data_IF_505057686723
#
_entry.id   IF_505057686723
#
_cell.length_a   1.000
_cell.length_b   1.000
_cell.length_c   1.000
_cell.angle_alpha   90.00
_cell.angle_beta   90.00
_cell.angle_gamma   90.00
#
_symmetry.space_group_name_H-M   'P 1'
#
loop_
_entity.id
_entity.type
_entity.pdbx_description
1 polymer ?
#
# COMPACT_ATOMS: atom_id res chain seq x y z
N UNK A 1 -43.19 -72.34 6.19
CA UNK A 1 -43.87 -71.35 5.00
C UNK A 1 -43.73 -69.71 5.44
N UNK A 2 -42.94 -68.79 4.99
CA UNK A 2 -43.22 -68.07 4.43
C UNK A 2 -43.19 -66.65 6.22
N UNK A 3 -42.35 -66.26 6.58
CA UNK A 3 -41.90 -65.21 7.29
C UNK A 3 -41.86 -63.58 6.70
N UNK A 4 -42.66 -62.25 7.19
CA UNK A 4 -42.65 -61.70 6.63
C UNK A 4 -41.20 -60.57 6.78
N UNK A 5 -41.13 -59.79 5.33
CA UNK A 5 -40.12 -59.56 5.42
C UNK A 5 -40.19 -58.01 5.65
N UNK A 6 -39.73 -57.36 6.71
CA UNK A 6 -40.11 -55.64 7.15
C UNK A 6 -38.95 -55.06 6.06
N UNK A 7 -39.05 -54.22 4.98
CA UNK A 7 -38.25 -53.36 4.62
C UNK A 7 -37.87 -52.35 5.27
N UNK A 8 -36.87 -52.11 5.61
CA UNK A 8 -36.62 -50.48 6.29
C UNK A 8 -35.82 -50.11 5.26
N UNK A 9 -36.80 -48.93 4.42
CA UNK A 9 -36.21 -47.39 3.72
C UNK A 9 -35.57 -47.09 4.29
N UNK A 10 -34.71 -46.85 4.74
CA UNK A 10 -33.65 -45.53 5.13
C UNK A 10 -33.71 -44.56 4.20
N UNK A 11 -34.62 -43.31 4.69
CA UNK A 11 -34.62 -42.10 3.90
C UNK A 11 -32.99 -41.09 4.74
N UNK A 12 -32.29 -40.99 3.59
CA UNK A 12 -31.15 -40.17 3.57
C UNK A 12 -31.53 -38.59 3.37
N UNK A 13 -31.37 -37.84 4.53
CA UNK A 13 -31.89 -36.80 4.84
C UNK A 13 -30.11 -36.27 4.35
N UNK A 14 -30.15 -35.66 3.10
CA UNK A 14 -28.96 -34.82 2.58
C UNK A 14 -29.15 -33.56 3.56
N UNK A 15 -28.03 -33.86 4.43
CA UNK A 15 -27.61 -32.41 5.19
C UNK A 15 -26.60 -31.47 4.27
N UNK A 16 -27.55 -30.56 3.23
CA UNK A 16 -26.54 -29.39 2.39
C UNK A 16 -25.84 -29.01 3.64
N UNK A 17 -24.64 -28.50 3.75
CA UNK A 17 -23.76 -27.69 4.47
C UNK A 17 -23.52 -26.76 3.52
N UNK A 18 -24.33 -25.65 3.02
CA UNK A 18 -23.98 -24.49 2.97
C UNK A 18 -23.47 -24.04 3.97
N UNK A 19 -21.93 -23.77 3.20
CA UNK A 19 -20.87 -23.01 4.13
C UNK A 19 -21.39 -21.64 3.60
N UNK A 20 -21.84 -21.24 5.12
CA UNK A 20 -21.59 -19.26 4.79
C UNK A 20 -20.03 -18.88 5.09
N UNK A 21 -19.46 -19.26 3.84
CA UNK A 21 -18.49 -18.24 3.65
C UNK A 21 -18.96 -16.74 3.85
N UNK A 22 -19.27 -16.23 5.37
CA UNK A 22 -19.51 -15.44 6.08
C UNK A 22 -18.05 -14.30 4.96
N UNK A 23 -19.18 -12.85 4.76
CA UNK A 23 -18.45 -12.14 4.00
C UNK A 23 -17.27 -11.35 4.81
N UNK A 24 -16.37 -12.02 4.48
CA UNK A 24 -14.88 -11.20 6.24
C UNK A 24 -14.84 -9.68 5.58
N UNK A 25 -14.51 -9.00 6.56
CA UNK A 25 -14.21 -7.64 6.42
C UNK A 25 -12.77 -7.48 6.63
N UNK A 26 -12.46 -6.66 5.84
CA UNK A 26 -10.97 -6.14 6.45
C UNK A 26 -10.80 -4.70 6.43
N UNK A 27 -10.30 -3.86 7.60
CA UNK A 27 -10.10 -2.46 7.97
C UNK A 27 -8.63 -1.87 7.16
N UNK A 28 -8.41 -1.10 6.47
CA UNK A 28 -7.74 -1.09 5.10
C UNK A 28 -7.45 0.26 5.62
N UNK A 29 -6.54 0.77 5.21
CA UNK A 29 -5.44 2.08 5.40
C UNK A 29 -5.55 2.85 4.02
N UNK A 30 -6.01 3.71 2.88
CA UNK A 30 -5.81 4.46 2.14
C UNK A 30 -4.76 5.83 2.39
N UNK A 31 -3.51 5.70 1.67
CA UNK A 31 -2.35 7.00 1.57
C UNK A 31 -2.40 7.77 0.77
N UNK A 32 -2.04 8.83 0.98
CA UNK A 32 -1.76 9.83 -0.34
C UNK A 32 -0.49 10.46 0.65
N UNK A 33 0.88 10.04 -0.73
CA UNK A 33 2.08 11.11 0.06
C UNK A 33 2.36 12.37 -0.30
N UNK A 34 2.14 13.26 0.62
CA UNK A 34 2.82 14.59 0.44
C UNK A 34 3.63 15.23 1.67
N UNK A 35 4.86 15.07 1.34
CA UNK A 35 5.94 15.06 2.46
C UNK A 35 6.62 16.56 2.35
N UNK A 36 5.89 17.46 1.51
CA UNK A 36 6.17 18.64 1.37
C UNK A 36 4.24 19.90 2.25
N UNK A 37 3.56 19.09 2.17
CA UNK A 37 2.86 19.35 3.05
C UNK A 37 1.79 20.36 2.05
N UNK A 38 1.76 20.22 0.54
CA UNK A 38 1.00 21.16 -0.34
C UNK A 38 0.19 20.90 -0.35
N UNK A 39 -0.83 20.11 0.09
CA UNK A 39 -2.10 20.03 0.85
C UNK A 39 -2.77 20.44 1.72
N UNK A 40 -4.09 21.40 2.00
CA UNK A 40 -4.22 22.11 3.15
C UNK A 40 -5.05 20.92 3.62
N UNK A 41 -5.92 20.00 3.05
CA UNK A 41 -6.63 18.62 2.57
C UNK A 41 -6.71 18.14 2.29
N UNK A 42 -6.57 16.93 2.35
CA UNK A 42 -6.84 15.53 1.46
C UNK A 42 -7.98 14.67 2.00
N UNK A 43 -8.76 14.07 0.54
CA UNK A 43 -10.04 13.27 0.57
C UNK A 43 -9.48 12.06 0.23
N UNK A 44 -10.61 10.80 0.46
CA UNK A 44 -10.85 9.70 -0.60
C UNK A 44 -11.83 8.99 -0.81
N UNK A 45 -12.56 9.55 -1.98
CA UNK A 45 -13.69 9.28 -2.06
C UNK A 45 -13.70 7.78 -2.86
N UNK A 46 -15.09 7.03 -2.93
CA UNK A 46 -14.97 5.78 -3.87
C UNK A 46 -16.27 5.38 -3.54
N UNK A 47 -16.65 4.03 -4.30
CA UNK A 47 -17.81 3.43 -4.33
C UNK A 47 -17.96 3.17 -2.49
N UNK A 48 -17.22 3.08 -2.01
CA UNK A 48 -17.59 2.88 -0.28
C UNK A 48 -17.65 4.16 0.84
N UNK A 49 -17.78 5.11 -0.24
CA UNK A 49 -18.78 6.62 0.74
C UNK A 49 -19.16 7.63 -0.08
N UNK A 50 -20.05 7.05 -1.24
CA UNK A 50 -20.37 8.23 -2.12
C UNK A 50 -19.73 9.12 -2.97
N UNK A 51 -18.30 8.71 -3.44
CA UNK A 51 -17.92 9.47 -4.22
C UNK A 51 -17.27 11.22 -4.14
N UNK A 52 -17.72 11.28 -2.47
CA UNK A 52 -17.34 13.17 -1.93
C UNK A 52 -18.72 13.12 -1.93
N UNK A 53 -20.00 13.17 -1.79
CA UNK A 53 -21.48 13.87 -2.45
C UNK A 53 -21.76 13.77 -0.90
N UNK A 54 -22.51 15.09 -0.70
CA UNK A 54 -22.36 16.26 -1.70
C UNK A 54 -21.27 17.12 -1.16
N UNK A 55 -21.23 17.83 -2.85
CA UNK A 55 -19.78 18.81 -2.82
C UNK A 55 -19.95 20.05 -2.33
N UNK A 56 -19.38 20.80 -1.86
CA UNK A 56 -19.07 22.34 -1.44
C UNK A 56 -20.27 23.22 -1.83
N UNK A 57 -20.83 23.76 -1.45
CA UNK A 57 -22.08 24.57 -2.24
C UNK A 57 -20.95 25.73 -3.01
N UNK A 58 -21.68 25.99 -4.33
CA UNK A 58 -20.79 27.09 -5.01
C UNK A 58 -19.27 26.42 -5.55
N UNK A 59 -19.35 25.15 -5.55
CA UNK A 59 -17.75 24.64 -5.66
C UNK A 59 -18.54 23.15 -6.77
N UNK A 60 -18.50 23.44 -8.04
CA UNK A 60 -19.18 22.29 -8.35
C UNK A 60 -18.24 20.67 -8.25
N UNK A 61 -16.87 20.64 -7.75
CA UNK A 61 -16.19 20.06 -8.02
C UNK A 61 -15.06 19.25 -6.57
N UNK A 62 -15.14 20.32 -5.34
CA UNK A 62 -14.56 20.64 -4.28
C UNK A 62 -15.30 19.83 -3.42
N UNK A 63 -14.69 18.23 -2.50
CA UNK A 63 -15.54 18.09 -1.15
C UNK A 63 -15.63 18.86 -0.16
N UNK A 64 -16.52 19.10 0.56
CA UNK A 64 -17.00 19.62 1.89
C UNK A 64 -16.18 19.39 2.75
N UNK A 65 -15.12 20.13 3.52
CA UNK A 65 -14.90 20.25 4.84
C UNK A 65 -16.25 19.31 5.80
N UNK A 66 -15.41 18.29 6.40
CA UNK A 66 -15.35 17.48 7.64
C UNK A 66 -16.56 16.18 6.77
N UNK A 67 -16.40 15.95 5.17
CA UNK A 67 -16.62 15.03 4.52
C UNK A 67 -16.56 13.52 5.36
N UNK A 68 -17.14 12.75 5.04
CA UNK A 68 -16.41 11.25 5.57
C UNK A 68 -15.45 10.44 4.85
N UNK A 69 -14.98 10.92 4.09
CA UNK A 69 -13.83 11.05 3.02
C UNK A 69 -12.79 11.48 3.32
N UNK A 70 -12.84 12.57 4.41
CA UNK A 70 -11.91 13.69 4.87
C UNK A 70 -10.33 12.52 5.23
N UNK A 71 -9.41 13.04 5.03
CA UNK A 71 -7.91 11.87 5.50
C UNK A 71 -7.14 12.89 6.96
N UNK A 72 -6.61 12.11 7.85
CA UNK A 72 -5.97 12.68 8.76
C UNK A 72 -4.74 12.82 8.09
N UNK A 73 -3.84 14.19 8.17
CA UNK A 73 -2.71 14.32 7.97
C UNK A 73 -1.42 13.92 9.35
N UNK A 74 -0.45 13.16 8.97
CA UNK A 74 0.37 12.29 9.14
C UNK A 74 1.97 13.28 9.34
N UNK A 75 2.35 13.72 10.52
CA UNK A 75 3.50 15.10 10.22
C UNK A 75 4.35 14.14 10.14
N UNK A 76 4.69 13.25 11.03
CA UNK A 76 6.10 12.28 11.08
C UNK A 76 6.47 11.61 10.11
N UNK A 77 5.00 10.52 8.85
CA UNK A 77 5.07 10.46 8.11
C UNK A 77 5.25 10.74 6.38
N UNK A 78 4.69 12.30 6.87
CA UNK A 78 4.43 13.08 5.87
C UNK A 78 3.38 12.70 4.77
N UNK A 79 2.17 12.19 5.17
CA UNK A 79 1.06 11.71 4.30
C UNK A 79 -0.09 11.80 4.77
N UNK A 80 -1.43 12.21 3.98
CA UNK A 80 -2.66 12.08 4.51
C UNK A 80 -3.24 10.52 4.21
N UNK A 81 -3.65 10.22 5.52
CA UNK A 81 -4.35 9.18 5.55
C UNK A 81 -5.58 8.56 5.93
N UNK A 82 -6.66 7.95 5.89
CA UNK A 82 -7.86 7.36 6.26
C UNK A 82 -8.31 5.72 6.13
N UNK A 83 -8.81 5.41 7.15
CA UNK A 83 -8.96 4.08 7.52
C UNK A 83 -10.55 3.49 7.58
N UNK A 84 -10.51 2.91 6.62
CA UNK A 84 -12.36 2.36 6.26
C UNK A 84 -12.07 0.99 6.33
N UNK A 85 -13.18 0.35 6.59
CA UNK A 85 -13.73 -1.45 6.72
C UNK A 85 -14.34 -1.77 5.49
N UNK A 86 -13.96 -3.00 4.46
CA UNK A 86 -14.37 -3.06 3.08
C UNK A 86 -14.54 -4.53 3.77
N UNK A 87 -14.82 -4.91 2.19
CA UNK A 87 -15.45 -6.68 2.82
C UNK A 87 -14.52 -7.15 1.37
N UNK A 88 -14.08 -8.29 1.78
CA UNK A 88 -12.74 -9.45 0.99
C UNK A 88 -13.78 -10.10 0.03
N UNK A 89 -12.84 -9.88 -1.07
CA UNK A 89 -12.90 -10.07 -2.68
C UNK A 89 -13.93 -9.14 -3.09
N UNK A 90 -13.90 -8.29 -2.45
CA UNK A 90 -14.42 -7.79 -3.14
C UNK A 90 -13.62 -5.99 -3.98
N UNK A 91 -14.13 -5.53 -5.18
CA UNK A 91 -13.08 -4.37 -5.76
C UNK A 91 -14.29 -2.67 -5.09
N UNK A 92 -13.45 -2.01 -5.03
CA UNK A 92 -13.13 -0.89 -4.48
C UNK A 92 -12.67 0.14 -5.82
N UNK A 93 -13.78 0.92 -6.32
CA UNK A 93 -13.31 1.92 -6.92
C UNK A 93 -12.84 3.47 -6.45
N UNK A 94 -11.67 4.14 -6.27
CA UNK A 94 -11.74 5.19 -5.66
C UNK A 94 -10.54 6.47 -6.39
N UNK A 95 -10.64 7.72 -5.80
CA UNK A 95 -10.18 8.75 -6.30
C UNK A 95 -9.38 9.59 -5.58
N UNK A 96 -7.92 10.22 -5.33
CA UNK A 96 -8.03 11.55 -4.11
C UNK A 96 -8.39 12.76 -5.05
N UNK A 97 -8.86 13.54 -3.55
CA UNK A 97 -8.87 15.19 -4.00
C UNK A 97 -7.83 15.61 -2.90
N UNK A 98 -6.98 16.79 -3.51
CA UNK A 98 -6.67 17.11 -2.22
C UNK A 98 -7.01 18.45 -2.70
N UNK A 99 -7.02 19.72 -1.67
CA UNK A 99 -7.71 21.44 -1.20
C UNK A 99 -6.01 21.91 -1.29
N UNK A 100 -5.78 22.99 -2.38
CA UNK A 100 -5.16 23.77 -2.13
C UNK A 100 -4.96 25.28 -1.26
N UNK A 101 -6.42 25.40 -1.25
CA UNK A 101 -7.23 26.50 -0.06
C UNK A 101 -7.79 26.21 1.19
N UNK A 102 -8.38 26.90 2.07
CA UNK A 102 -8.86 26.61 2.97
C UNK A 102 -9.79 27.20 2.66
N UNK A 103 -10.34 28.07 1.89
CA UNK A 103 -11.58 28.01 1.37
C UNK A 103 -12.34 27.12 0.59
N UNK A 104 -11.35 26.04 0.17
CA UNK A 104 -11.99 24.66 -0.18
C UNK A 104 -12.61 24.99 -2.29
N UNK A 105 -12.36 25.82 -2.31
CA UNK A 105 -12.62 26.08 -3.89
C UNK A 105 -11.54 25.93 -4.75
N UNK A 106 -10.64 25.97 -4.11
CA UNK A 106 -8.92 25.11 -5.33
C UNK A 106 -9.14 23.69 -4.70
N UNK A 107 -9.63 22.55 -6.18
CA UNK A 107 -8.85 21.67 -5.77
C UNK A 107 -8.88 20.74 -6.62
N UNK A 108 -7.85 19.49 -6.81
CA UNK A 108 -7.35 18.70 -7.71
C UNK A 108 -7.81 17.00 -7.63
N UNK A 109 -8.17 16.95 -8.54
CA UNK A 109 -8.48 15.25 -8.25
C UNK A 109 -7.64 14.30 -9.35
N UNK A 110 -7.24 13.53 -8.44
CA UNK A 110 -6.75 12.06 -9.72
C UNK A 110 -6.43 10.91 -9.10
N UNK A 111 -6.44 10.11 -9.96
CA UNK A 111 -6.01 8.70 -9.32
C UNK A 111 -4.76 8.86 -8.17
N UNK A 112 -4.78 7.63 -7.70
CA UNK A 112 -3.88 7.23 -6.70
C UNK A 112 -2.34 7.14 -7.41
N UNK A 113 -1.48 7.71 -7.00
CA UNK A 113 -0.10 7.44 -7.82
C UNK A 113 0.57 5.87 -7.05
N UNK A 114 -0.20 5.85 -6.21
CA UNK A 114 0.45 4.29 -5.61
C UNK A 114 -0.07 3.48 -5.79
N UNK A 115 -1.24 3.23 -6.60
CA UNK A 115 -1.52 2.56 -7.30
C UNK A 115 -1.63 2.36 -8.88
N UNK A 116 -1.22 1.43 -9.17
CA UNK A 116 -0.81 1.26 -11.08
C UNK A 116 -2.38 0.67 -11.73
N UNK A 117 -3.31 0.28 -10.55
CA UNK A 117 -4.14 -0.21 -11.56
C UNK A 117 -5.54 1.21 -11.48
N UNK A 118 -5.80 1.57 -12.83
CA UNK A 118 -7.07 2.41 -12.68
C UNK A 118 -7.76 1.72 -13.95
N UNK A 119 -9.40 1.87 -13.85
CA UNK A 119 -10.53 1.47 -14.35
C UNK A 119 -11.24 2.96 -14.87
N UNK A 120 -12.45 2.90 -16.19
CA UNK A 120 -13.41 3.00 -16.28
C UNK A 120 -12.57 4.59 -17.03
N UNK A 121 -13.59 5.81 -17.62
CA UNK A 121 -13.74 6.59 -18.44
C UNK A 121 -12.70 7.69 -17.64
N UNK A 122 -13.08 7.29 -16.05
CA UNK A 122 -12.48 8.64 -14.84
C UNK A 122 -11.28 8.25 -14.64
N UNK A 123 -10.39 7.32 -15.44
CA UNK A 123 -9.29 6.78 -14.48
C UNK A 123 -9.82 6.86 -12.78
N UNK A 124 -10.21 5.66 -12.52
CA UNK A 124 -10.85 5.67 -11.43
C UNK A 124 -9.88 4.43 -10.91
N UNK A 125 -8.79 4.61 -9.72
CA UNK A 125 -8.31 4.03 -8.98
C UNK A 125 -8.97 2.39 -8.55
N UNK A 126 -8.67 1.33 -8.47
CA UNK A 126 -9.34 0.11 -8.51
C UNK A 126 -8.47 -0.72 -7.57
N UNK A 127 -9.20 -1.00 -6.20
CA UNK A 127 -8.34 -1.78 -5.29
C UNK A 127 -9.37 -3.35 -5.23
N UNK A 128 -8.88 -4.50 -5.18
CA UNK A 128 -9.50 -5.65 -4.82
C UNK A 128 -8.47 -5.94 -3.50
N UNK A 129 -10.16 -6.27 -2.48
CA UNK A 129 -9.46 -6.31 -0.97
C UNK A 129 -9.24 -7.95 -1.33
N UNK A 130 -8.26 -7.94 -0.54
CA UNK A 130 -7.72 -9.40 -0.46
C UNK A 130 -7.16 -9.60 1.23
N UNK A 131 -6.91 -10.85 1.82
CA UNK A 131 -6.80 -11.15 2.87
C UNK A 131 -6.21 -12.71 3.06
N UNK A 132 -4.80 -12.28 3.02
CA UNK A 132 -4.13 -11.04 3.71
C UNK A 132 -4.23 -10.25 2.41
N UNK A 133 -3.41 -8.50 2.54
CA UNK A 133 -3.06 -7.62 1.29
C UNK A 133 -2.15 -7.04 1.81
N UNK A 134 -1.01 -6.81 0.60
CA UNK A 134 -0.48 -5.72 0.66
C UNK A 134 -0.57 -4.69 0.02
N UNK A 135 -0.78 -3.08 0.39
CA UNK A 135 -1.57 -2.52 -0.42
C UNK A 135 -0.86 -0.47 -0.67
N UNK A 136 -0.58 0.03 -1.78
CA UNK A 136 -0.24 1.26 -2.04
C UNK A 136 1.49 0.66 -1.18
N UNK A 137 2.34 -0.28 -1.40
CA UNK A 137 4.03 -0.14 -1.26
C UNK A 137 4.18 1.17 -2.03
N UNK A 138 5.34 1.85 -1.10
CA UNK A 138 6.08 2.99 -1.81
C UNK A 138 7.11 3.21 -1.62
N UNK A 139 8.08 3.84 -2.83
CA UNK A 139 9.73 4.75 -2.04
C UNK A 139 9.38 5.94 -1.60
N UNK A 140 9.72 6.28 -0.28
CA UNK A 140 9.10 7.64 0.33
C UNK A 140 10.63 8.63 -0.44
N UNK A 141 10.33 9.98 -1.19
CA UNK A 141 11.74 10.32 -2.04
C UNK A 141 11.46 11.37 -1.71
N UNK A 142 12.29 12.15 -1.28
CA UNK A 142 13.33 13.59 -0.07
C UNK A 142 13.05 14.61 -1.44
N UNK A 143 13.19 15.97 -1.06
CA UNK A 143 13.49 16.92 -2.04
C UNK A 143 14.88 17.00 -3.21
N UNK A 144 15.78 15.96 -2.88
CA UNK A 144 17.03 15.72 -3.22
C UNK A 144 16.83 14.76 -4.50
N UNK A 145 15.67 13.73 -4.54
CA UNK A 145 15.59 12.79 -5.40
C UNK A 145 15.96 11.58 -5.07
N UNK A 146 16.01 11.57 -3.84
CA UNK A 146 17.15 10.18 -3.52
C UNK A 146 15.48 9.49 -2.32
N UNK A 147 15.22 7.93 -2.33
CA UNK A 147 15.07 7.48 -1.54
C UNK A 147 15.17 7.29 -0.08
N UNK A 148 14.24 7.65 0.83
CA UNK A 148 14.87 8.44 2.09
C UNK A 148 13.98 7.51 3.20
N UNK A 149 12.84 6.60 2.80
CA UNK A 149 12.13 5.75 3.11
C UNK A 149 11.35 4.88 2.52
N UNK A 150 11.02 3.82 2.84
CA UNK A 150 10.01 2.90 2.36
C UNK A 150 8.28 2.40 3.31
N UNK A 151 7.41 2.19 2.48
CA UNK A 151 6.29 2.33 3.58
C UNK A 151 5.57 1.01 2.34
N UNK A 152 4.21 0.72 3.10
CA UNK A 152 3.09 -0.26 2.85
C UNK A 152 1.99 -0.47 3.98
N UNK A 153 1.04 -0.37 3.09
CA UNK A 153 -0.53 -1.10 3.55
C UNK A 153 -0.16 -2.40 3.89
N UNK A 154 -0.25 -3.31 5.53
CA UNK A 154 -0.09 -4.70 5.28
C UNK A 154 -1.69 -4.73 5.88
N UNK A 155 -2.53 -5.47 5.55
CA UNK A 155 -4.00 -5.76 5.95
C UNK A 155 -4.24 -6.92 6.34
N UNK A 156 -4.79 -7.76 6.89
CA UNK A 156 -4.88 -9.30 7.36
C UNK A 156 -6.20 -9.06 8.23
N UNK A 157 -7.27 -10.10 8.68
CA UNK A 157 -7.76 -10.56 9.39
C UNK A 157 -7.56 -11.46 10.30
N UNK A 158 -5.58 -11.89 10.34
CA UNK A 158 -5.25 -12.30 11.72
C UNK A 158 -4.05 -11.61 11.68
N UNK A 159 -3.39 -11.86 12.83
CA UNK A 159 -1.96 -10.99 13.30
C UNK A 159 -1.05 -11.66 12.44
N UNK A 160 -0.13 -10.55 12.06
CA UNK A 160 1.25 -10.56 11.23
C UNK A 160 2.01 -11.69 12.49
N UNK A 161 2.50 -12.92 12.28
CA UNK A 161 3.44 -13.45 12.51
C UNK A 161 5.14 -12.98 12.29
N UNK A 162 5.20 -12.59 10.98
CA UNK A 162 6.49 -11.77 10.65
C UNK A 162 6.07 -11.36 9.12
N UNK A 163 7.35 -10.00 9.21
CA UNK A 163 7.01 -9.22 7.74
C UNK A 163 8.24 -9.38 7.36
N UNK A 164 8.73 -9.69 7.02
CA UNK A 164 10.37 -9.43 5.84
C UNK A 164 10.27 -8.47 4.82
N UNK A 165 11.43 -7.63 4.61
CA UNK A 165 11.52 -6.97 3.67
C UNK A 165 12.94 -6.84 2.80
N UNK A 166 12.93 -6.23 1.43
CA UNK A 166 14.48 -5.84 0.84
C UNK A 166 14.35 -4.54 0.47
N UNK A 167 15.25 -3.82 0.89
CA UNK A 167 15.57 -2.20 0.17
C UNK A 167 16.62 -2.44 -0.81
N UNK A 168 16.66 -2.62 -2.38
CA UNK A 168 17.71 -2.57 -3.25
C UNK A 168 18.58 -4.02 -2.95
N UNK A 169 17.78 -4.84 -2.98
CA UNK A 169 18.26 -6.28 -2.90
C UNK A 169 18.59 -6.71 -1.51
N UNK A 170 19.21 -5.65 -0.38
CA UNK A 170 19.24 -5.60 1.00
C UNK A 170 17.75 -6.42 2.00
N UNK A 171 18.31 -7.20 1.87
CA UNK A 171 17.22 -8.38 3.38
C UNK A 171 17.96 -7.02 4.87
N UNK A 172 16.55 -6.64 5.32
CA UNK A 172 16.59 -6.43 6.23
C UNK A 172 15.90 -6.62 7.34
N UNK A 173 16.47 -6.42 9.03
CA UNK A 173 15.56 -6.79 10.30
C UNK A 173 13.98 -6.97 10.08
N UNK A 174 13.31 -7.90 11.21
CA UNK A 174 12.08 -8.21 11.43
C UNK A 174 11.23 -7.20 11.21
N UNK A 175 10.33 -6.63 10.23
CA UNK A 175 9.60 -5.67 9.74
C UNK A 175 8.50 -5.57 10.57
N UNK A 176 8.27 -6.88 11.42
CA UNK A 176 7.28 -6.27 12.92
C UNK A 176 7.49 -4.99 13.33
N UNK A 177 8.69 -4.70 13.49
CA UNK A 177 9.11 -3.28 14.49
C UNK A 177 8.10 -1.85 13.95
N UNK A 178 8.33 -2.34 12.75
CA UNK A 178 8.51 -1.09 11.96
C UNK A 178 6.38 -1.29 11.39
N UNK A 179 6.16 -2.10 11.75
CA UNK A 179 4.56 -2.38 11.64
C UNK A 179 3.32 -1.88 12.82
N UNK A 180 2.88 -1.08 12.49
CA UNK A 180 1.62 -0.63 13.35
C UNK A 180 0.37 -1.20 13.09
N UNK A 181 0.02 -2.33 13.91
CA UNK A 181 -1.15 -3.06 14.08
C UNK A 181 -2.53 -2.27 14.08
N UNK A 182 -2.51 -1.30 14.36
CA UNK A 182 -3.58 -0.27 15.02
C UNK A 182 -4.45 0.43 13.82
N UNK A 183 -2.83 0.56 12.58
CA UNK A 183 -3.62 1.80 11.32
C UNK A 183 -2.74 0.36 10.34
N UNK A 184 -2.33 -0.39 10.05
CA UNK A 184 -1.86 -1.73 9.14
C UNK A 184 -1.03 -0.94 8.91
N UNK A 185 -0.32 0.02 8.98
CA UNK A 185 1.21 0.46 8.03
C UNK A 185 2.50 0.28 8.69
N UNK A 186 3.11 -0.59 7.42
CA UNK A 186 4.52 -0.64 7.84
C UNK A 186 4.96 0.56 6.87
N UNK A 187 6.23 0.82 7.85
CA UNK A 187 7.17 2.05 7.16
C UNK A 187 8.16 1.69 8.20
N UNK A 188 9.45 1.58 6.87
CA UNK A 188 11.02 1.48 7.59
C UNK A 188 11.75 2.67 7.29
N UNK A 189 12.41 3.98 7.96
CA UNK A 189 13.46 4.94 7.39
C UNK A 189 14.94 4.60 6.94
N UNK A 190 15.26 4.64 5.67
CA UNK A 190 16.53 4.19 5.66
C UNK A 190 17.71 4.84 6.16
N UNK A 191 18.64 4.25 7.15
CA UNK A 191 20.04 4.45 7.61
C UNK A 191 20.64 5.85 6.71
N UNK A 192 20.63 5.19 5.55
CA UNK A 192 21.29 6.05 4.45
C UNK A 192 20.74 6.26 3.21
N UNK A 193 20.29 7.49 2.56
CA UNK A 193 19.42 7.31 1.24
C UNK A 193 19.51 6.83 -0.02
N UNK A 194 18.84 5.73 -0.77
CA UNK A 194 19.23 5.59 -1.76
C UNK A 194 18.72 5.87 -3.11
N UNK A 195 19.02 5.65 -4.07
CA UNK A 195 18.35 6.25 -5.28
C UNK A 195 17.01 5.81 -6.13
N UNK A 196 16.16 7.08 -5.19
CA UNK A 196 14.48 7.03 -6.36
C UNK A 196 14.66 5.72 -7.23
N UNK A 197 13.37 5.40 -6.95
CA UNK A 197 13.04 4.04 -7.37
C UNK A 197 13.90 2.37 -7.31
N UNK A 198 14.55 2.80 -6.18
CA UNK A 198 14.98 1.44 -6.03
C UNK A 198 14.55 0.57 -5.68
N UNK A 199 14.77 -0.77 -6.03
CA UNK A 199 13.66 -2.02 -5.42
C UNK A 199 13.02 -1.62 -3.90
N UNK A 200 11.96 -2.01 -3.68
CA UNK A 200 11.35 -2.27 -1.92
C UNK A 200 10.64 -3.92 -2.38
N UNK A 201 10.92 -4.57 -1.82
CA UNK A 201 10.03 -6.16 -1.94
C UNK A 201 9.54 -5.77 -0.49
N UNK A 202 8.21 -6.63 0.10
CA UNK A 202 8.18 -6.48 1.10
C UNK A 202 6.98 -7.91 1.46
N UNK A 203 7.34 -9.01 2.37
CA UNK A 203 6.22 -9.94 2.40
C UNK A 203 5.78 -10.89 3.80
N UNK A 204 4.51 -10.27 3.65
CA UNK A 204 3.78 -10.53 4.77
C UNK A 204 3.57 -11.99 4.91
N UNK A 205 3.29 -12.50 6.52
CA UNK A 205 3.18 -13.74 6.78
C UNK A 205 1.97 -13.97 8.21
N UNK A 206 0.90 -14.18 8.14
CA UNK A 206 -0.11 -14.15 9.16
C UNK A 206 0.52 -15.57 10.13
N UNK A 207 -0.02 -15.80 11.28
CA UNK A 207 -0.05 -16.51 12.07
C UNK A 207 -0.56 -17.73 12.00
N UNK A 208 -1.91 -17.75 10.65
CA UNK A 208 -2.04 -19.21 10.24
C UNK A 208 -1.48 -19.18 8.96
N UNK A 209 -0.61 -18.65 9.03
CA UNK A 209 0.66 -19.32 8.08
C UNK A 209 0.35 -18.94 6.41
N UNK A 210 -1.09 -17.89 6.33
CA UNK A 210 -0.25 -17.27 4.75
C UNK A 210 0.15 -16.33 4.08
N UNK A 211 0.66 -16.14 3.29
CA UNK A 211 1.68 -15.45 2.83
C UNK A 211 1.18 -14.20 1.84
N UNK A 212 1.52 -12.74 2.12
CA UNK A 212 1.48 -12.30 0.76
C UNK A 212 2.63 -11.58 0.58
N UNK A 213 2.92 -11.19 -1.08
CA UNK A 213 4.26 -9.94 -0.96
C UNK A 213 3.83 -9.26 -2.29
N UNK A 214 4.39 -8.01 -2.27
CA UNK A 214 4.51 -6.85 -3.31
C UNK A 214 5.64 -6.10 -3.30
N UNK A 215 6.14 -5.77 -4.82
CA UNK A 215 7.47 -5.21 -5.20
C UNK A 215 6.87 -4.20 -6.10
N UNK A 216 7.85 -2.98 -5.57
CA UNK A 216 8.47 -1.76 -6.61
C UNK A 216 9.54 -1.61 -7.02
N UNK A 217 9.82 -0.84 -7.82
CA UNK A 217 11.34 -0.23 -8.45
C UNK A 217 12.04 -1.73 -8.54
N UNK A 218 13.45 -0.90 -9.00
CA UNK A 218 14.05 -2.03 -10.11
C UNK A 218 15.43 -1.78 -8.94
N UNK A 219 16.31 -3.31 -9.28
CA UNK A 219 17.29 -3.47 -8.44
C UNK A 219 18.50 -2.53 -9.03
N UNK A 220 19.13 -1.35 -8.22
CA UNK A 220 20.07 -0.95 -8.99
C UNK A 220 21.43 -1.38 -8.36
N UNK A 221 22.62 -2.09 -9.40
CA UNK A 221 23.93 -2.12 -8.73
C UNK A 221 24.26 -1.53 -7.97
N UNK A 222 25.33 -1.64 -7.12
CA UNK A 222 25.67 -0.44 -6.48
C UNK A 222 26.60 -0.18 -7.30
N UNK A 223 27.18 1.26 -6.77
CA UNK A 223 28.08 1.88 -7.91
C UNK A 223 29.25 1.32 -6.62
N UNK A 224 29.58 0.28 -7.81
CA UNK A 224 30.96 -0.19 -7.60
C UNK A 224 32.02 1.54 -7.98
N UNK A 225 32.57 1.76 -7.58
CA UNK A 225 33.58 2.96 -7.55
C UNK A 225 34.31 2.08 -9.18
N UNK A 226 34.17 2.48 -10.49
CA UNK A 226 35.30 1.88 -11.22
C UNK A 226 36.40 2.85 -11.21
N UNK A 227 37.01 2.81 -9.85
CA UNK A 227 38.42 2.79 -9.48
C UNK A 227 39.24 2.88 -11.15
N UNK A 228 39.50 3.78 -12.02
CA UNK A 228 40.07 3.98 -13.44
C UNK A 228 41.34 2.87 -12.94
N UNK A 229 41.60 2.15 -13.96
CA UNK A 229 43.14 0.95 -13.57
C UNK A 229 43.96 2.34 -13.17
N UNK A 230 44.71 2.76 -11.76
CA UNK A 230 46.02 3.62 -11.41
C UNK A 230 47.17 2.90 -12.98
N UNK A 231 46.97 3.24 -13.90
CA UNK A 231 48.25 3.28 -14.65
C UNK A 231 49.25 3.76 -14.03
N UNK A 232 49.95 3.03 -13.36
CA UNK A 232 51.97 3.38 -12.78
C UNK A 232 52.33 3.92 -13.86
N UNK A 233 52.51 5.22 -14.43
CA UNK A 233 53.39 5.53 -15.37
C UNK A 233 54.82 5.56 -14.41
N UNK A 234 55.91 5.02 -15.19
CA UNK A 234 57.65 5.02 -14.50
C UNK A 234 58.26 6.36 -15.03
N UNK A 235 57.80 7.18 -14.74
CA UNK A 235 59.03 8.65 -15.63
C UNK A 235 59.98 8.20 -14.90
N UNK A 236 61.18 8.26 -16.08
CA UNK A 236 62.84 7.76 -15.54
C UNK A 236 62.91 9.38 -16.21
N UNK A 237 63.79 10.31 -14.90
CA UNK A 237 64.05 11.52 -15.33
C UNK A 237 65.59 11.13 -15.17
N UNK A 238 66.07 11.68 -16.35
CA UNK A 238 67.33 11.61 -16.52
C UNK A 238 68.12 12.74 -15.51
N UNK A 239 68.95 11.98 -14.71
CA UNK A 239 69.97 12.54 -14.04
C UNK A 239 71.26 13.35 -14.86
N UNK A 240 71.50 15.09 -15.21
CA UNK A 240 72.57 15.16 -15.36
C UNK A 240 73.62 15.31 -14.58
N UNK A 241 74.97 14.62 -14.59
CA UNK A 241 76.12 14.37 -14.19
C UNK A 241 76.47 15.75 -13.96
#
# INVERSE_FOLDING_TARGET
>A
MSRPSFRLVALLLGLFFVGHAGAQSLTVTFRYLDPGKTAVRAFVPGSFNGWGQPYTPGTPSCIGAGHASAMTYDADGGFWHHTVTLQAGQAYQYKIQVHHNEAGTECTWFSDPLNPVTVGANNDSEVVIADPMVFQPAGEVNADGLMTAVSAGVFGSQAFAQITFTVNGIERTDGLDFYDPATGLFRFVLDVPVRAGSQFTITATDIVGRSVSAEIGELFSPIEWETEPFTTVKERFPVRA
#
